data_IF_580531172794
#
_entry.id   IF_580531172794
#
_cell.length_a   1.000
_cell.length_b   1.000
_cell.length_c   1.000
_cell.angle_alpha   90.00
_cell.angle_beta   90.00
_cell.angle_gamma   90.00
#
_symmetry.space_group_name_H-M   'P 1'
#
loop_
_entity.id
_entity.type
_entity.pdbx_description
1 polymer ?
#
# COMPACT_ATOMS: atom_id res chain seq x y z
N UNK A 1 -3.71 8.97 -3.72
CA UNK A 1 -2.67 10.27 -3.49
C UNK A 1 -3.26 11.42 -4.51
N UNK A 2 -3.52 12.42 -4.34
CA UNK A 2 -4.17 13.94 -5.10
C UNK A 2 -2.22 14.24 -5.75
N UNK A 3 -1.94 14.18 -7.14
CA UNK A 3 -0.74 15.13 -7.43
C UNK A 3 -0.58 16.30 -7.25
N UNK A 4 0.73 16.48 -6.86
CA UNK A 4 0.74 18.30 -6.16
C UNK A 4 0.76 19.02 -8.13
N UNK A 5 0.40 19.95 -8.28
CA UNK A 5 0.72 20.79 -9.28
C UNK A 5 1.59 21.90 -8.83
N UNK A 6 2.18 22.29 -9.97
CA UNK A 6 3.44 23.16 -9.40
C UNK A 6 3.50 24.32 -10.67
N UNK A 7 3.89 25.34 -10.49
CA UNK A 7 4.85 26.51 -11.93
C UNK A 7 5.90 27.06 -11.24
N UNK A 8 6.80 26.93 -12.12
CA UNK A 8 8.42 27.81 -11.60
C UNK A 8 7.96 28.97 -10.64
N UNK A 9 6.57 29.67 -10.79
CA UNK A 9 6.11 31.36 -10.34
C UNK A 9 5.29 30.66 -8.70
N UNK A 10 5.17 29.04 -8.58
CA UNK A 10 4.72 28.92 -7.15
C UNK A 10 5.44 29.10 -5.94
N UNK A 11 4.57 29.76 -5.03
CA UNK A 11 5.38 30.71 -3.85
C UNK A 11 4.52 29.74 -2.86
N UNK A 12 5.49 28.69 -1.61
CA UNK A 12 4.37 28.01 -0.71
C UNK A 12 4.33 29.27 0.69
N UNK A 13 3.27 28.87 1.59
CA UNK A 13 3.07 29.45 2.74
C UNK A 13 2.17 28.60 3.58
N UNK A 14 2.82 28.37 4.35
CA UNK A 14 2.39 27.23 5.99
C UNK A 14 0.83 27.69 6.04
N UNK A 15 0.41 26.79 5.97
CA UNK A 15 -1.04 26.46 6.41
C UNK A 15 -1.20 25.15 7.23
N UNK A 16 -1.13 25.71 8.71
CA UNK A 16 -0.66 24.46 9.63
C UNK A 16 -1.65 23.90 10.50
N UNK A 17 -2.90 24.66 10.62
CA UNK A 17 -4.25 25.06 11.16
C UNK A 17 -5.24 23.37 11.50
N UNK A 18 -5.04 22.69 10.97
CA UNK A 18 -5.85 21.63 10.41
C UNK A 18 -4.81 20.41 11.25
N UNK A 19 -3.71 19.99 10.98
CA UNK A 19 -2.85 19.87 11.80
C UNK A 19 -2.77 19.49 13.07
N UNK A 20 -2.70 21.18 13.68
CA UNK A 20 -2.27 21.80 14.92
C UNK A 20 -3.71 21.97 15.51
N UNK A 21 -4.21 21.45 14.84
CA UNK A 21 -6.11 21.21 15.58
C UNK A 21 -6.13 19.86 16.30
N UNK A 22 -5.83 18.89 15.06
CA UNK A 22 -5.86 17.58 15.28
C UNK A 22 -4.95 17.49 16.52
N UNK A 23 -3.52 17.50 16.61
CA UNK A 23 -2.43 17.49 17.38
C UNK A 23 -2.99 18.02 18.82
N UNK A 24 -4.14 19.32 19.13
CA UNK A 24 -4.44 19.80 20.13
C UNK A 24 -5.36 18.29 20.57
N UNK A 25 -6.30 18.27 20.00
CA UNK A 25 -7.57 17.17 19.90
C UNK A 25 -6.91 15.68 20.71
N UNK A 26 -5.52 15.29 20.14
CA UNK A 26 -4.86 13.81 20.50
C UNK A 26 -4.36 14.33 21.93
N UNK A 27 -3.50 15.71 22.12
CA UNK A 27 -3.13 16.04 23.31
C UNK A 27 -3.93 16.01 24.46
N UNK A 28 -5.20 16.65 24.15
CA UNK A 28 -6.41 16.41 25.49
C UNK A 28 -7.13 15.37 25.60
N UNK A 29 -6.71 14.56 25.13
CA UNK A 29 -7.32 13.14 25.27
C UNK A 29 -6.22 12.23 25.81
N UNK A 30 -5.08 13.15 26.40
CA UNK A 30 -3.79 12.48 27.04
C UNK A 30 -2.65 11.76 25.95
N UNK A 31 -2.99 11.57 24.53
CA UNK A 31 -2.05 11.12 23.55
C UNK A 31 -0.50 12.07 23.52
N UNK A 32 0.43 11.04 23.69
CA UNK A 32 1.66 10.96 23.35
C UNK A 32 1.77 10.75 21.99
N UNK A 33 1.70 11.66 20.86
CA UNK A 33 1.47 11.67 19.85
C UNK A 33 3.02 12.10 18.86
N UNK A 34 3.32 11.46 17.58
CA UNK A 34 4.19 11.40 16.77
C UNK A 34 3.74 11.73 15.37
N UNK A 35 3.60 12.96 15.01
CA UNK A 35 2.95 13.44 13.86
C UNK A 35 3.70 13.20 12.52
N UNK A 36 2.92 12.58 11.35
CA UNK A 36 3.99 11.93 10.14
C UNK A 36 3.42 13.23 9.16
N UNK A 37 4.42 13.27 8.36
CA UNK A 37 4.48 14.56 7.55
C UNK A 37 5.09 13.92 6.06
N UNK A 38 4.79 13.59 4.81
CA UNK A 38 5.83 13.70 3.60
C UNK A 38 6.98 14.95 3.59
N UNK A 39 8.44 14.14 3.20
CA UNK A 39 9.41 15.08 3.41
C UNK A 39 9.54 15.73 1.97
N UNK A 40 10.09 16.62 2.07
CA UNK A 40 10.60 18.24 1.45
C UNK A 40 10.60 17.74 -0.68
N UNK A 41 11.48 16.53 -0.47
CA UNK A 41 12.19 16.13 -1.54
C UNK A 41 10.81 15.15 -2.72
N UNK A 42 10.07 13.99 -1.51
CA UNK A 42 9.41 13.32 -1.81
C UNK A 42 7.95 13.90 -2.75
N UNK A 43 7.71 15.02 -1.91
CA UNK A 43 6.84 16.42 -2.16
C UNK A 43 7.19 16.46 -3.29
N UNK A 44 8.16 16.93 -3.91
CA UNK A 44 7.92 17.56 -5.02
C UNK A 44 8.07 16.42 -6.11
N UNK A 45 9.11 15.41 -5.92
CA UNK A 45 9.44 14.39 -6.84
C UNK A 45 8.03 13.92 -7.36
N UNK A 46 7.16 13.54 -6.54
CA UNK A 46 6.07 12.99 -6.72
C UNK A 46 4.77 13.98 -7.15
N UNK A 47 5.10 15.48 -7.61
CA UNK A 47 4.45 16.58 -7.86
C UNK A 47 4.65 16.34 -9.96
N UNK A 48 3.75 16.98 -10.19
CA UNK A 48 4.06 17.37 -11.70
C UNK A 48 3.91 18.84 -11.98
N UNK A 49 4.69 19.62 -12.99
CA UNK A 49 4.98 21.11 -13.27
C UNK A 49 3.98 20.89 -14.23
N UNK A 50 3.22 22.03 -14.46
CA UNK A 50 2.13 22.17 -15.66
C UNK A 50 2.79 23.02 -16.29
N UNK A 51 3.87 23.96 -16.30
CA UNK A 51 4.63 24.86 -17.20
C UNK A 51 6.20 24.23 -17.95
N UNK A 52 6.45 22.72 -17.71
CA UNK A 52 7.17 22.18 -18.15
C UNK A 52 8.97 22.77 -17.34
N UNK A 53 8.60 22.92 -16.03
CA UNK A 53 9.64 24.11 -14.94
C UNK A 53 10.46 22.88 -14.29
N UNK A 54 11.68 22.79 -14.15
CA UNK A 54 12.00 21.58 -13.17
C UNK A 54 11.71 21.75 -11.97
N UNK A 55 10.50 21.04 -11.33
CA UNK A 55 9.89 20.78 -9.89
C UNK A 55 11.12 21.44 -9.19
N UNK A 56 12.42 20.51 -9.10
CA UNK A 56 13.50 20.60 -7.81
C UNK A 56 13.67 21.91 -7.95
N UNK A 57 13.79 22.64 -8.98
CA UNK A 57 14.02 24.03 -8.17
C UNK A 57 13.64 24.88 -7.78
N UNK A 58 11.93 24.16 -7.02
CA UNK A 58 10.86 24.97 -5.90
C UNK A 58 12.21 24.65 -4.84
N UNK A 59 12.39 23.75 -4.12
CA UNK A 59 13.05 22.86 -3.41
C UNK A 59 13.73 24.44 -2.22
N UNK A 60 14.63 25.36 -2.55
CA UNK A 60 14.49 26.58 -2.24
C UNK A 60 13.65 27.16 -1.57
N UNK A 61 11.98 27.31 -1.97
CA UNK A 61 11.36 28.16 -1.87
C UNK A 61 10.28 27.35 -1.12
N UNK A 62 10.53 25.85 -0.62
CA UNK A 62 9.65 25.33 -0.15
C UNK A 62 10.43 24.84 1.82
N UNK A 63 11.49 24.98 1.07
CA UNK A 63 12.48 24.47 2.82
C UNK A 63 11.67 25.70 4.04
N UNK A 64 11.62 27.01 3.70
CA UNK A 64 11.52 27.84 4.86
C UNK A 64 9.96 27.00 5.28
N UNK A 65 9.28 26.94 4.66
CA UNK A 65 7.80 26.56 4.98
C UNK A 65 8.07 25.05 5.72
N UNK A 66 8.92 23.88 5.24
CA UNK A 66 8.89 23.11 6.48
C UNK A 66 9.42 23.41 7.70
N UNK A 67 10.64 24.40 7.64
CA UNK A 67 11.47 24.70 9.13
C UNK A 67 10.31 24.95 9.59
N UNK A 68 9.40 26.54 9.10
CA UNK A 68 8.22 27.19 10.15
C UNK A 68 7.36 25.94 10.39
N UNK A 69 6.83 25.07 9.85
CA UNK A 69 6.08 23.86 10.01
C UNK A 69 6.53 23.31 11.35
N UNK A 70 8.10 22.50 11.48
CA UNK A 70 8.64 21.88 12.75
C UNK A 70 9.02 22.43 14.09
N UNK A 71 9.22 23.90 13.58
CA UNK A 71 9.57 25.31 15.12
C UNK A 71 7.77 25.14 15.65
N UNK A 72 6.61 25.28 14.85
CA UNK A 72 5.27 24.93 15.02
C UNK A 72 4.98 23.82 15.78
N UNK A 73 5.39 22.96 15.59
CA UNK A 73 5.35 21.69 16.10
C UNK A 73 6.14 21.80 17.56
N UNK A 74 7.13 22.06 17.69
CA UNK A 74 7.93 21.94 18.71
C UNK A 74 7.48 23.18 19.61
N UNK A 75 7.22 24.24 19.36
CA UNK A 75 5.76 24.94 20.26
C UNK A 75 4.66 24.52 20.35
N UNK A 76 4.26 23.44 19.72
CA UNK A 76 3.09 22.73 20.86
C UNK A 76 3.59 21.58 21.41
N UNK A 77 4.51 21.65 21.98
CA UNK A 77 5.48 20.71 22.58
C UNK A 77 5.32 18.60 22.08
N UNK A 78 5.62 19.01 20.48
CA UNK A 78 5.90 17.77 19.87
C UNK A 78 7.51 17.48 20.23
N UNK A 79 7.94 15.59 20.67
CA UNK A 79 9.45 15.81 20.42
C UNK A 79 9.58 15.12 19.22
N UNK A 80 9.30 14.07 18.51
CA UNK A 80 8.91 13.70 17.63
C UNK A 80 8.37 14.05 16.43
N UNK A 81 8.77 13.86 14.81
CA UNK A 81 7.83 14.10 13.84
C UNK A 81 9.08 13.03 12.46
N UNK A 82 8.03 12.12 12.55
CA UNK A 82 8.20 11.59 11.47
C UNK A 82 7.94 11.99 9.92
N UNK A 83 9.11 11.99 9.00
CA UNK A 83 9.34 12.48 8.04
C UNK A 83 9.28 11.84 6.95
N UNK A 84 8.46 11.66 6.21
CA UNK A 84 8.10 10.37 4.93
C UNK A 84 9.06 10.86 3.62
N UNK A 85 10.39 9.51 3.12
CA UNK A 85 10.82 9.80 2.30
C UNK A 85 10.85 8.61 1.32
N UNK A 86 9.56 7.96 0.86
CA UNK A 86 9.51 6.84 0.16
C UNK A 86 10.21 7.00 -1.22
N UNK A 87 10.52 8.23 -2.08
CA UNK A 87 11.71 8.25 -2.62
C UNK A 87 12.91 7.26 -2.81
N UNK A 88 13.46 7.43 -1.31
CA UNK A 88 14.49 6.54 -1.46
C UNK A 88 13.96 5.26 -1.80
N UNK A 89 13.07 4.83 -1.79
CA UNK A 89 13.27 2.95 -2.68
C UNK A 89 13.28 3.18 -4.31
N UNK A 90 13.40 4.42 -4.84
CA UNK A 90 13.56 4.58 -5.96
C UNK A 90 14.81 4.89 -6.67
N UNK A 91 15.23 4.84 -7.78
CA UNK A 91 16.53 4.95 -8.48
C UNK A 91 16.39 6.81 -8.33
N UNK A 92 17.46 7.20 -7.79
CA UNK A 92 17.39 8.61 -7.74
C UNK A 92 18.69 9.19 -8.86
N UNK A 93 18.73 9.66 -9.49
CA UNK A 93 19.82 11.11 -9.81
C UNK A 93 20.86 11.80 -8.46
N UNK A 94 21.84 12.15 -9.45
CA UNK A 94 22.84 12.94 -8.51
C UNK A 94 22.19 13.97 -7.26
N UNK A 95 21.44 14.74 -8.47
CA UNK A 95 20.92 16.29 -8.17
C UNK A 95 19.65 15.90 -7.09
N UNK A 96 18.62 14.53 -7.21
CA UNK A 96 17.73 14.31 -5.78
C UNK A 96 18.39 13.91 -5.14
N UNK A 97 19.77 13.24 -4.90
CA UNK A 97 20.31 13.31 -3.69
C UNK A 97 20.91 14.40 -3.02
N UNK A 98 22.06 15.10 -3.76
CA UNK A 98 22.16 16.59 -3.18
C UNK A 98 20.83 17.53 -2.53
N UNK A 99 19.59 16.75 -2.99
CA UNK A 99 18.32 17.42 -2.80
C UNK A 99 17.92 17.23 -1.12
N UNK A 100 17.92 15.74 -1.15
CA UNK A 100 17.61 15.00 0.25
C UNK A 100 18.73 15.61 1.36
N UNK A 101 20.14 15.60 0.98
CA UNK A 101 20.75 16.21 1.63
C UNK A 101 21.10 17.66 2.44
N UNK A 102 20.80 18.20 1.34
CA UNK A 102 20.59 20.15 1.11
C UNK A 102 19.29 20.41 2.66
N UNK A 103 18.17 19.50 2.29
CA UNK A 103 16.90 19.29 2.97
C UNK A 103 17.60 19.27 4.63
N UNK A 104 18.09 17.91 4.86
CA UNK A 104 17.69 17.34 5.60
C UNK A 104 18.82 17.96 6.66
N UNK A 105 19.97 18.51 6.11
CA UNK A 105 20.81 19.96 6.68
C UNK A 105 20.31 20.90 6.95
N UNK A 106 19.13 21.55 6.25
CA UNK A 106 18.66 22.59 7.19
C UNK A 106 17.91 22.52 8.08
N UNK A 107 16.94 21.07 7.51
CA UNK A 107 15.96 20.86 9.23
C UNK A 107 16.46 20.46 10.88
N UNK A 108 17.77 20.28 10.57
CA UNK A 108 18.65 19.55 11.87
C UNK A 108 18.34 20.36 12.31
N UNK A 109 18.48 21.98 12.73
CA UNK A 109 18.50 23.20 13.40
C UNK A 109 17.51 23.38 14.36
N UNK A 110 15.86 22.22 13.68
CA UNK A 110 15.10 22.17 14.90
C UNK A 110 14.83 21.80 15.46
N UNK A 111 14.56 22.47 16.61
CA UNK A 111 14.06 21.51 17.81
C UNK A 111 13.51 20.40 17.94
N UNK A 112 12.41 19.47 16.80
CA UNK A 112 11.77 18.08 17.23
C UNK A 112 12.83 17.31 16.85
N UNK A 113 13.08 16.03 17.21
CA UNK A 113 13.69 15.20 16.61
C UNK A 113 12.89 14.43 15.12
N UNK A 114 13.63 14.58 14.01
CA UNK A 114 13.70 13.71 13.01
C UNK A 114 13.70 12.47 12.97
N UNK A 115 12.50 11.66 13.01
CA UNK A 115 12.45 9.99 12.49
C UNK A 115 12.64 10.22 10.86
N UNK A 116 13.61 9.88 9.78
CA UNK A 116 13.32 9.84 8.69
C UNK A 116 13.03 8.74 8.00
N UNK A 117 11.37 8.45 7.56
CA UNK A 117 10.67 7.20 7.18
C UNK A 117 10.65 6.61 5.71
N UNK A 118 11.27 5.59 5.24
CA UNK A 118 11.16 5.03 4.41
C UNK A 118 10.87 3.40 3.82
N UNK A 119 9.82 3.20 3.30
CA UNK A 119 8.78 1.63 2.92
C UNK A 119 8.75 1.83 1.57
N UNK A 120 8.00 0.48 1.45
CA UNK A 120 7.74 -0.28 -0.16
C UNK A 120 9.06 -0.63 -1.19
N UNK A 121 9.94 -0.93 -0.35
CA UNK A 121 11.15 -1.19 -1.59
C UNK A 121 12.35 -1.03 -0.63
N UNK A 122 13.24 -1.93 -0.81
CA UNK A 122 15.06 -1.88 -0.45
C UNK A 122 15.40 -0.30 -1.02
N UNK A 123 16.41 -0.04 -0.31
CA UNK A 123 16.95 1.51 -0.32
C UNK A 123 18.00 1.27 -1.22
N UNK A 124 19.13 0.00 -1.17
CA UNK A 124 19.97 -0.05 -2.40
C UNK A 124 21.10 1.06 -2.23
N UNK A 125 21.48 1.71 -3.47
CA UNK A 125 22.60 2.40 -3.59
C UNK A 125 22.20 3.40 -2.88
N UNK A 126 21.25 3.94 -2.04
CA UNK A 126 20.39 5.08 -1.01
C UNK A 126 20.84 4.65 0.16
N UNK A 127 21.34 3.78 0.61
CA UNK A 127 21.31 3.08 1.51
C UNK A 127 21.88 3.94 2.56
N UNK A 128 23.28 4.29 2.04
CA UNK A 128 24.37 4.87 2.40
C UNK A 128 23.81 6.38 3.20
N UNK A 129 23.09 6.61 2.14
CA UNK A 129 22.50 8.25 2.91
C UNK A 129 22.08 8.32 4.08
N UNK A 130 21.48 6.99 4.78
CA UNK A 130 20.86 7.13 5.90
C UNK A 130 21.28 7.62 6.91
N UNK A 131 22.92 6.49 7.32
CA UNK A 131 23.84 7.42 7.78
C UNK A 131 24.64 8.76 7.68
N UNK A 132 24.51 9.47 6.29
CA UNK A 132 24.75 10.18 6.15
C UNK A 132 23.82 11.83 6.47
N UNK A 133 22.92 11.78 6.66
CA UNK A 133 21.78 12.88 6.35
C UNK A 133 21.09 12.81 8.26
N UNK A 134 21.61 14.33 9.04
CA UNK A 134 21.63 14.85 10.11
C UNK A 134 20.19 14.22 10.87
N UNK A 135 19.53 13.09 10.79
CA UNK A 135 18.37 12.67 11.47
C UNK A 135 18.43 12.18 12.81
N UNK A 136 17.39 12.02 13.79
CA UNK A 136 17.62 11.36 15.01
C UNK A 136 17.23 10.21 15.16
N UNK A 137 16.50 9.40 13.80
CA UNK A 137 16.35 8.39 13.37
C UNK A 137 16.06 7.60 12.15
N UNK A 138 16.10 6.54 12.07
CA UNK A 138 15.68 5.73 10.90
C UNK A 138 14.73 5.08 10.71
N UNK A 139 13.35 4.74 9.48
CA UNK A 139 12.83 3.63 9.53
C UNK A 139 13.17 2.64 8.38
N UNK A 140 12.86 1.36 8.27
CA UNK A 140 13.35 0.85 7.31
C UNK A 140 12.03 -0.58 7.26
N UNK A 141 11.46 -0.31 6.05
CA UNK A 141 10.34 -1.80 6.04
C UNK A 141 11.39 -2.77 5.91
N UNK A 142 11.02 -3.96 6.94
CA UNK A 142 11.73 -5.00 6.77
C UNK A 142 10.82 -6.07 6.02
N UNK A 143 9.76 -5.55 5.86
CA UNK A 143 8.97 -6.13 4.79
C UNK A 143 10.04 -6.53 3.47
N UNK A 144 10.09 -5.77 2.99
CA UNK A 144 10.98 -5.51 1.67
C UNK A 144 12.46 -5.41 1.69
N UNK A 145 13.18 -5.04 2.96
CA UNK A 145 14.15 -4.58 3.15
C UNK A 145 14.86 -5.41 4.36
N UNK A 146 14.71 -6.76 4.90
CA UNK A 146 14.88 -7.41 5.48
C UNK A 146 16.46 -7.47 5.99
N UNK A 147 17.37 -7.82 4.30
CA UNK A 147 18.56 -7.90 4.08
C UNK A 147 19.33 -6.51 4.41
N UNK A 148 18.94 -5.67 3.93
CA UNK A 148 19.66 -4.23 4.66
C UNK A 148 19.82 -3.42 6.08
N UNK A 149 19.28 -4.62 6.83
CA UNK A 149 18.95 -4.58 8.53
C UNK A 149 20.55 -3.88 8.89
N UNK A 150 21.21 -5.52 8.57
CA UNK A 150 22.34 -5.02 9.08
C UNK A 150 23.46 -4.14 8.63
N UNK A 151 23.29 -4.10 7.19
CA UNK A 151 23.77 -2.90 6.46
C UNK A 151 23.46 -1.36 7.33
N UNK A 152 22.39 -1.58 7.28
CA UNK A 152 21.68 -0.09 8.03
C UNK A 152 21.91 0.41 9.40
N UNK A 153 22.45 -0.85 10.38
CA UNK A 153 23.08 -0.89 11.55
C UNK A 153 24.20 -0.36 11.99
N UNK A 154 24.98 -1.10 11.15
CA UNK A 154 26.63 -0.47 10.67
C UNK A 154 26.51 0.94 10.22
N UNK A 155 25.85 1.60 9.42
CA UNK A 155 26.34 3.36 8.87
C UNK A 155 25.23 3.66 10.21
N UNK A 156 24.46 3.10 11.25
CA UNK A 156 23.48 3.91 11.89
C UNK A 156 24.88 4.91 12.72
N UNK A 157 24.39 6.13 13.13
CA UNK A 157 24.87 7.31 14.07
C UNK A 157 24.71 6.39 15.46
N UNK A 158 25.86 6.55 16.50
CA UNK A 158 25.56 6.59 17.86
C UNK A 158 24.26 6.32 18.45
N UNK A 159 23.72 7.44 18.79
CA UNK A 159 22.85 8.46 19.32
C UNK A 159 21.13 7.90 18.18
N UNK A 160 21.39 7.51 16.74
CA UNK A 160 20.31 7.49 15.91
C UNK A 160 19.31 6.21 16.73
N UNK A 161 18.03 6.50 16.27
CA UNK A 161 16.54 5.65 16.39
C UNK A 161 17.12 4.63 15.26
N UNK A 162 16.46 3.34 15.63
CA UNK A 162 16.19 2.17 14.65
C UNK A 162 15.08 2.01 14.92
N UNK A 163 14.27 2.47 13.59
CA UNK A 163 13.08 2.06 13.92
C UNK A 163 12.77 0.82 12.34
N UNK A 164 12.61 -0.47 12.83
CA UNK A 164 11.92 -1.69 12.12
C UNK A 164 10.73 -2.04 11.82
N UNK A 165 10.11 -1.84 10.48
CA UNK A 165 8.75 -1.67 10.35
C UNK A 165 8.43 -3.87 10.27
N UNK A 166 8.15 -4.23 10.75
CA UNK A 166 8.06 -5.53 11.33
C UNK A 166 6.97 -6.27 10.38
N UNK A 167 5.82 -5.33 10.67
CA UNK A 167 4.35 -5.48 10.70
C UNK A 167 4.15 -4.89 9.54
N UNK A 168 3.68 -6.70 8.44
CA UNK A 168 3.00 -6.25 7.14
C UNK A 168 1.90 -4.46 7.07
N UNK A 169 2.27 -3.69 6.89
CA UNK A 169 1.13 -2.21 6.46
C UNK A 169 0.20 -2.59 5.29
N UNK A 170 1.11 -3.41 4.04
CA UNK A 170 0.03 -3.40 3.16
C UNK A 170 -0.68 -4.90 2.35
N UNK A 171 -0.98 -5.76 3.75
CA UNK A 171 -1.32 -6.98 3.52
C UNK A 171 -1.59 -7.67 4.83
N UNK A 172 -2.39 -7.99 4.56
CA UNK A 172 -3.69 -8.79 5.67
C UNK A 172 -3.44 -10.35 6.53
N UNK A 173 -2.03 -10.19 6.14
CA UNK A 173 -1.58 -11.90 7.07
C UNK A 173 -1.33 -11.70 8.21
N UNK A 174 -1.54 -12.70 9.30
CA UNK A 174 -1.20 -12.23 10.33
C UNK A 174 0.34 -12.79 10.61
N UNK A 175 0.95 -11.90 10.93
CA UNK A 175 2.67 -11.66 11.39
C UNK A 175 3.13 -13.30 11.94
N UNK A 176 4.01 -13.61 11.53
CA UNK A 176 5.25 -15.04 12.55
C UNK A 176 5.93 -14.26 13.60
N UNK A 177 5.26 -14.07 14.81
CA UNK A 177 5.43 -13.59 15.74
C UNK A 177 6.56 -14.35 16.17
N UNK A 178 6.76 -15.52 16.25
CA UNK A 178 8.04 -16.31 16.81
C UNK A 178 9.49 -16.20 15.71
N UNK A 179 9.21 -16.10 14.47
CA UNK A 179 10.01 -15.84 13.39
C UNK A 179 10.39 -14.80 13.74
N UNK A 180 9.65 -13.65 14.19
CA UNK A 180 10.00 -12.07 13.99
C UNK A 180 10.91 -11.85 15.41
N UNK A 181 10.51 -12.49 16.55
CA UNK A 181 11.26 -12.40 17.71
C UNK A 181 12.82 -13.39 17.36
N UNK A 182 12.52 -14.19 16.76
CA UNK A 182 14.03 -15.05 16.54
C UNK A 182 15.01 -14.25 15.84
N UNK A 183 14.59 -13.19 14.47
CA UNK A 183 15.40 -12.22 14.23
C UNK A 183 15.55 -10.81 15.07
N UNK A 184 14.33 -10.69 15.71
CA UNK A 184 14.66 -8.95 16.85
C UNK A 184 15.00 -9.37 17.52
N UNK A 185 15.61 -10.50 18.25
CA UNK A 185 15.83 -10.37 19.62
C UNK A 185 17.86 -10.46 19.36
N UNK A 186 18.37 -10.94 18.37
CA UNK A 186 19.74 -10.26 18.47
C UNK A 186 20.29 -8.73 18.22
N UNK A 187 18.75 -8.20 17.59
CA UNK A 187 19.23 -7.10 17.29
C UNK A 187 18.94 -6.03 18.44
N UNK A 188 17.64 -6.43 19.00
CA UNK A 188 17.28 -5.74 20.25
C UNK A 188 18.43 -5.72 21.43
N UNK A 189 19.47 -6.82 21.19
CA UNK A 189 20.58 -6.81 21.98
C UNK A 189 22.27 -5.69 21.67
N UNK A 190 21.71 -5.45 20.09
CA UNK A 190 22.87 -4.85 20.00
C UNK A 190 22.54 -2.87 20.14
N UNK A 191 21.28 -2.89 19.43
CA UNK A 191 20.67 -1.29 19.32
C UNK A 191 20.16 -1.14 20.84
N UNK A 192 19.69 -1.57 21.45
CA UNK A 192 19.39 -1.65 23.16
C UNK A 192 18.00 -0.45 22.57
N UNK A 193 17.83 0.38 23.47
CA UNK A 193 16.03 1.09 23.64
C UNK A 193 16.25 2.14 22.43
N UNK A 194 17.44 1.93 21.57
CA UNK A 194 17.33 2.82 20.54
C UNK A 194 16.00 2.15 19.38
N UNK A 195 16.48 0.77 19.66
CA UNK A 195 15.23 0.00 18.88
C UNK A 195 13.75 -0.38 18.66
N UNK A 196 13.25 1.20 17.70
CA UNK A 196 11.38 0.66 17.21
C UNK A 196 11.17 -0.25 16.83
N UNK A 197 9.80 -0.52 16.93
CA UNK A 197 8.81 -1.71 16.71
C UNK A 197 7.87 -0.38 15.44
N UNK A 198 7.57 -1.17 14.53
CA UNK A 198 6.45 -0.07 14.09
C UNK A 198 6.09 -1.69 12.50
N UNK A 199 4.68 -1.01 12.23
CA UNK A 199 4.44 -1.30 11.16
C UNK A 199 4.98 -1.05 9.46
N UNK A 200 4.91 -1.73 8.74
CA UNK A 200 6.04 -1.71 7.78
C UNK A 200 5.72 -0.03 6.83
N UNK A 201 4.79 0.42 6.90
CA UNK A 201 4.37 1.66 6.82
C UNK A 201 3.30 1.68 7.08
N UNK A 202 2.23 3.07 6.48
CA UNK A 202 1.19 3.25 7.20
C UNK A 202 0.17 2.13 6.89
N UNK A 203 -0.45 1.79 7.99
CA UNK A 203 -1.45 0.90 8.06
C UNK A 203 -3.05 1.15 7.24
N UNK A 204 -2.62 2.49 6.47
CA UNK A 204 -3.71 3.32 5.53
C UNK A 204 -3.88 1.80 4.07
N UNK A 205 -3.30 1.26 4.58
CA UNK A 205 -3.45 0.20 3.32
C UNK A 205 -3.66 -1.41 3.78
N UNK A 206 -4.23 -1.33 4.76
CA UNK A 206 -4.88 -2.55 5.28
C UNK A 206 -6.65 -1.89 6.09
N UNK A 207 -7.58 -3.20 6.09
CA UNK A 207 -8.68 -2.60 6.53
C UNK A 207 -8.58 -2.30 8.20
N UNK A 208 -9.43 -1.90 9.05
CA UNK A 208 -9.59 -1.45 10.30
C UNK A 208 -9.41 -2.19 11.00
N UNK A 209 -10.86 -3.61 11.39
CA UNK A 209 -11.15 -4.84 12.36
C UNK A 209 -11.58 -5.79 11.96
N UNK A 210 -10.50 -6.97 12.13
CA UNK A 210 -10.73 -8.23 11.57
C UNK A 210 -12.37 -8.79 12.44
N UNK A 211 -12.36 -8.12 13.74
CA UNK A 211 -13.02 -8.70 14.94
C UNK A 211 -14.71 -8.40 14.22
N UNK A 212 -14.87 -7.34 13.11
CA UNK A 212 -15.94 -7.45 12.46
C UNK A 212 -16.65 -7.80 11.41
N UNK A 213 -15.63 -9.22 10.94
CA UNK A 213 -16.19 -10.04 9.84
C UNK A 213 -16.51 -11.33 10.64
N UNK A 214 -18.18 -11.41 10.04
CA UNK A 214 -18.91 -12.54 10.54
C UNK A 214 -19.26 -13.85 9.54
N UNK A 215 -18.72 -13.32 8.22
CA UNK A 215 -18.90 -14.95 7.34
C UNK A 215 -17.83 -15.52 7.30
N UNK A 216 -16.63 -14.62 7.26
CA UNK A 216 -15.35 -15.49 6.96
C UNK A 216 -15.39 -16.76 7.80
N UNK A 217 -14.77 -17.62 6.78
CA UNK A 217 -14.53 -19.30 7.25
C UNK A 217 -13.24 -18.83 8.60
N UNK A 218 -13.82 -19.48 9.75
CA UNK A 218 -12.59 -19.65 11.00
C UNK A 218 -11.46 -19.42 10.64
N UNK A 219 -11.05 -21.02 9.96
CA UNK A 219 -10.15 -21.40 9.72
C UNK A 219 -9.24 -19.99 8.69
N UNK A 220 -9.79 -19.54 7.71
CA UNK A 220 -8.92 -18.16 6.82
C UNK A 220 -8.94 -16.92 8.07
N UNK A 221 -9.80 -16.94 8.97
CA UNK A 221 -10.00 -15.27 9.78
C UNK A 221 -9.40 -15.70 10.82
N UNK A 222 -8.69 -17.31 11.26
CA UNK A 222 -7.22 -17.64 11.84
C UNK A 222 -6.01 -16.57 11.56
N UNK A 223 -6.14 -16.79 9.96
CA UNK A 223 -4.63 -16.11 10.08
C UNK A 223 -4.79 -14.89 9.24
N UNK A 224 -5.45 -14.20 9.81
CA UNK A 224 -5.79 -13.04 9.34
C UNK A 224 -5.61 -11.54 9.94
N UNK A 225 -4.91 -10.66 9.85
CA UNK A 225 -4.89 -9.45 10.49
C UNK A 225 -4.72 -8.35 9.74
N UNK A 226 -6.04 -7.33 10.43
CA UNK A 226 -6.72 -5.93 10.10
C UNK A 226 -5.68 -4.79 11.05
N UNK A 227 -5.37 -3.96 10.81
CA UNK A 227 -4.69 -2.26 11.45
C UNK A 227 -5.00 -3.14 12.80
N UNK A 228 -5.96 -3.19 13.49
CA UNK A 228 -6.20 -3.07 14.93
C UNK A 228 -5.47 -4.48 15.58
N UNK A 229 -5.39 -5.52 14.69
CA UNK A 229 -4.51 -6.85 15.17
C UNK A 229 -3.07 -6.90 14.89
N UNK A 230 -2.62 -5.92 13.94
CA UNK A 230 -1.38 -5.54 13.89
C UNK A 230 -0.93 -4.31 14.91
N UNK A 231 -1.80 -3.66 15.62
CA UNK A 231 -1.57 -3.32 16.58
C UNK A 231 -1.05 -4.04 18.30
N UNK A 232 -1.93 -4.97 17.72
CA UNK A 232 -1.83 -5.96 19.14
C UNK A 232 -0.77 -6.60 18.62
N UNK A 233 -0.09 -6.99 17.83
CA UNK A 233 0.95 -8.19 17.25
C UNK A 233 2.10 -6.98 17.63
N UNK A 234 3.02 -5.59 17.74
CA UNK A 234 3.58 -5.08 17.58
C UNK A 234 4.00 -4.71 19.31
N UNK A 235 2.57 -5.06 20.28
CA UNK A 235 2.42 -5.31 21.36
C UNK A 235 2.82 -6.55 22.33
N UNK A 236 2.77 -7.36 21.31
CA UNK A 236 3.34 -8.58 21.93
C UNK A 236 4.60 -8.55 22.04
N UNK A 237 4.72 -7.87 20.65
CA UNK A 237 6.61 -8.62 20.28
C UNK A 237 7.24 -7.39 21.04
N UNK A 238 7.03 -6.16 21.90
CA UNK A 238 7.49 -5.68 22.18
C UNK A 238 7.27 -6.01 23.94
N UNK A 239 6.72 -6.49 24.66
CA UNK A 239 6.52 -6.93 25.82
C UNK A 239 7.06 -8.06 25.81
N UNK A 240 7.80 -8.85 24.29
CA UNK A 240 8.67 -10.47 24.61
C UNK A 240 9.96 -9.66 24.91
N UNK A 241 10.37 -8.73 23.81
CA UNK A 241 11.35 -8.16 23.96
C UNK A 241 11.70 -7.76 25.47
N UNK A 242 11.32 -7.33 25.82
CA UNK A 242 11.51 -5.88 27.11
C UNK A 242 11.50 -7.60 28.89
N UNK A 243 10.34 -8.48 28.63
CA UNK A 243 10.51 -9.24 29.70
C UNK A 243 10.77 -10.78 29.54
N UNK A 244 10.80 -11.47 27.57
CA UNK A 244 11.12 -12.64 27.80
C UNK A 244 9.89 -13.32 27.06
N UNK A 245 10.56 -14.28 26.01
CA UNK A 245 8.94 -15.29 25.70
C UNK A 245 7.78 -15.75 26.44
N UNK A 246 8.09 -15.97 28.03
CA UNK A 246 7.24 -16.08 28.69
C UNK A 246 6.24 -15.18 29.44
N UNK A 247 6.44 -13.89 28.68
CA UNK A 247 5.36 -12.67 29.05
C UNK A 247 4.49 -12.98 28.63
N UNK A 248 4.44 -13.88 27.26
CA UNK A 248 3.90 -13.48 25.84
C UNK A 248 3.32 -14.98 26.02
N UNK A 249 3.71 -16.00 26.01
CA UNK A 249 3.64 -17.90 25.81
C UNK A 249 2.52 -18.29 25.15
N UNK A 250 1.23 -17.55 25.96
CA UNK A 250 -0.12 -18.30 25.25
C UNK A 250 -0.26 -17.19 24.02
N UNK A 251 0.15 -16.13 23.25
CA UNK A 251 0.07 -15.63 22.10
C UNK A 251 0.96 -15.90 21.18
N UNK A 252 2.11 -16.14 21.70
CA UNK A 252 3.21 -17.04 20.86
C UNK A 252 2.31 -18.15 20.60
N UNK A 253 2.04 -19.28 21.22
CA UNK A 253 1.85 -20.12 21.11
C UNK A 253 0.60 -20.44 20.17
N UNK A 254 -0.63 -19.63 20.06
CA UNK A 254 -1.66 -19.62 19.36
C UNK A 254 -1.14 -19.01 18.18
N UNK A 255 -0.40 -17.76 17.87
CA UNK A 255 0.07 -17.41 16.76
C UNK A 255 0.95 -18.36 16.06
N UNK A 256 1.94 -19.10 16.67
CA UNK A 256 2.47 -20.35 16.20
C UNK A 256 1.36 -21.54 15.50
N UNK A 257 0.53 -22.16 16.15
CA UNK A 257 -0.51 -22.63 15.66
C UNK A 257 -1.31 -21.92 14.37
N UNK A 258 -1.63 -20.83 14.16
CA UNK A 258 -2.34 -20.02 13.41
C UNK A 258 -1.39 -20.12 12.15
N UNK A 259 -0.10 -20.09 12.13
CA UNK A 259 1.02 -19.68 11.19
C UNK A 259 1.30 -21.52 10.66
N UNK A 260 1.06 -22.15 11.56
CA UNK A 260 0.75 -23.87 10.66
C UNK A 260 0.08 -24.11 10.30
N UNK A 261 -1.09 -23.65 10.83
CA UNK A 261 -2.55 -24.52 10.07
C UNK A 261 -2.60 -23.98 8.76
N UNK A 262 -2.28 -22.70 8.44
CA UNK A 262 -2.16 -22.41 6.93
C UNK A 262 -0.90 -22.57 6.32
N UNK A 263 0.07 -22.61 6.78
CA UNK A 263 1.21 -23.80 6.02
C UNK A 263 1.38 -25.07 5.67
N UNK A 264 0.04 -25.41 6.45
CA UNK A 264 -0.17 -27.07 5.87
C UNK A 264 -1.53 -27.60 5.47
N UNK A 265 -2.44 -26.26 5.16
CA UNK A 265 -3.80 -25.82 4.84
C UNK A 265 -4.23 -26.70 3.21
N UNK A 266 -4.61 -27.71 3.30
CA UNK A 266 -5.07 -27.94 1.69
C UNK A 266 -5.98 -27.00 0.65
N UNK A 267 -6.55 -25.38 1.35
CA UNK A 267 -6.82 -24.51 0.75
C UNK A 267 -5.24 -23.68 0.27
N UNK A 268 -4.37 -24.04 0.50
CA UNK A 268 -3.31 -23.35 0.35
C UNK A 268 -2.49 -24.02 -0.88
N UNK A 269 -2.54 -25.75 -0.97
CA UNK A 269 -1.63 -26.58 -1.31
C UNK A 269 -2.55 -27.35 -2.22
N UNK A 270 -2.85 -26.97 -4.08
CA UNK A 270 -3.69 -27.77 -4.61
C UNK A 270 -2.71 -28.50 -5.59
N UNK A 271 -2.76 -29.79 -5.56
CA UNK A 271 -1.25 -30.65 -6.19
C UNK A 271 -1.97 -30.76 -7.76
N UNK A 272 -3.27 -30.49 -8.49
CA UNK A 272 -3.30 -30.33 -9.75
C UNK A 272 -2.92 -29.38 -9.98
N UNK A 273 -2.94 -27.55 -9.21
CA UNK A 273 -2.67 -26.55 -10.04
C UNK A 273 -0.98 -26.72 -9.88
N UNK A 274 -0.51 -27.43 -9.14
CA UNK A 274 1.01 -26.89 -8.97
C UNK A 274 1.43 -27.84 -10.07
N UNK A 275 0.94 -29.14 -10.57
CA UNK A 275 0.97 -29.96 -11.44
C UNK A 275 0.74 -29.18 -13.00
N UNK A 276 0.00 -28.78 -13.31
CA UNK A 276 -0.52 -27.60 -14.32
C UNK A 276 0.68 -26.08 -14.12
N UNK A 277 1.02 -25.54 -13.12
CA UNK A 277 1.72 -25.07 -13.47
C UNK A 277 3.16 -25.35 -13.73
N UNK A 278 3.68 -26.59 -13.24
CA UNK A 278 5.13 -27.11 -13.64
C UNK A 278 5.44 -27.60 -15.16
N UNK A 279 3.78 -27.73 -15.68
CA UNK A 279 3.99 -27.90 -16.90
C UNK A 279 3.47 -26.65 -17.98
N UNK A 280 4.34 -25.24 -17.63
CA UNK A 280 4.12 -24.26 -18.53
C UNK A 280 5.20 -24.72 -19.05
N UNK A 281 5.36 -24.08 -20.60
CA UNK A 281 6.58 -23.57 -21.44
C UNK A 281 5.99 -22.58 -22.11
N UNK A 282 7.68 -22.06 -22.75
CA UNK A 282 7.75 -21.09 -23.09
C UNK A 282 6.73 -20.23 -24.43
N UNK A 283 6.32 -22.11 -25.05
CA UNK A 283 5.44 -21.90 -26.38
C UNK A 283 3.94 -21.11 -25.67
N UNK A 284 3.61 -21.78 -24.12
CA UNK A 284 2.19 -21.34 -23.92
C UNK A 284 2.09 -19.27 -23.77
N UNK A 285 2.99 -18.66 -24.27
CA UNK A 285 3.03 -17.38 -24.00
C UNK A 285 3.20 -17.12 -25.71
N UNK A 286 3.21 -17.74 -26.36
CA UNK A 286 3.18 -17.60 -28.25
C UNK A 286 2.09 -17.54 -28.89
N UNK A 287 1.58 -16.92 -29.55
CA UNK A 287 0.44 -17.11 -30.53
C UNK A 287 0.98 -18.10 -31.39
N UNK A 288 -0.20 -18.66 -32.08
CA UNK A 288 0.27 -20.08 -33.28
C UNK A 288 0.97 -19.22 -34.26
N UNK A 289 0.99 -18.15 -34.64
CA UNK A 289 1.23 -17.30 -35.74
C UNK A 289 2.20 -15.60 -35.53
N UNK A 290 2.45 -14.95 -36.43
CA UNK A 290 2.70 -13.85 -36.36
C UNK A 290 1.64 -12.41 -36.48
N UNK A 291 1.64 -11.03 -35.88
CA UNK A 291 0.58 -10.50 -36.47
C UNK A 291 0.46 -9.85 -37.89
N UNK A 292 1.04 -9.80 -38.82
CA UNK A 292 1.04 -9.76 -40.28
C UNK A 292 -0.09 -11.01 -40.86
N UNK A 293 0.75 -12.21 -40.48
CA UNK A 293 -0.48 -13.30 -41.06
C UNK A 293 -2.03 -13.64 -40.51
N UNK A 294 -2.30 -12.73 -39.01
CA UNK A 294 -3.12 -13.08 -38.25
C UNK A 294 -3.96 -11.33 -38.56
N UNK A 295 -3.54 -10.45 -39.31
CA UNK A 295 -4.23 -9.25 -39.48
C UNK A 295 -4.80 -9.29 -40.45
N UNK A 296 -4.31 -10.25 -41.84
CA UNK A 296 -4.84 -10.31 -42.69
C UNK A 296 -6.30 -11.31 -42.21
N UNK A 297 -5.69 -12.53 -41.95
CA UNK A 297 -7.30 -13.27 -41.58
C UNK A 297 -8.00 -12.46 -40.61
N UNK A 298 -7.96 -11.62 -39.84
CA UNK A 298 -8.93 -10.90 -38.90
C UNK A 298 -9.88 -9.86 -39.92
N UNK A 299 -8.98 -9.58 -40.81
CA UNK A 299 -9.47 -8.38 -41.83
C UNK A 299 -10.71 -9.16 -42.92
N UNK A 300 -10.62 -10.32 -43.15
CA UNK A 300 -11.44 -10.77 -44.03
C UNK A 300 -12.61 -11.75 -43.50
N UNK A 301 -12.49 -11.62 -42.05
CA UNK A 301 -13.44 -12.03 -40.89
C UNK A 301 -13.97 -10.66 -40.33
N UNK A 302 -13.60 -10.08 -39.97
CA UNK A 302 -13.80 -8.98 -39.05
C UNK A 302 -14.60 -7.82 -40.48
N UNK A 303 -13.72 -7.53 -41.75
CA UNK A 303 -13.85 -6.61 -42.45
C UNK A 303 -14.18 -4.96 -41.57
N UNK A 304 -13.28 -4.37 -40.89
CA UNK A 304 -13.43 -3.40 -40.39
C UNK A 304 -13.08 -2.26 -41.32
N UNK A 305 -13.72 -1.00 -41.35
CA UNK A 305 -12.98 0.02 -41.90
C UNK A 305 -11.43 0.22 -41.48
N UNK A 306 -10.99 1.30 -41.91
CA UNK A 306 -9.94 1.98 -41.94
C UNK A 306 -9.72 2.68 -40.55
N UNK A 307 -10.48 3.27 -39.92
CA UNK A 307 -10.85 3.71 -38.72
C UNK A 307 -12.10 3.17 -37.88
N UNK A 308 -11.74 1.65 -37.66
CA UNK A 308 -12.92 0.74 -36.70
C UNK A 308 -13.11 1.84 -35.57
N UNK A 309 -14.29 1.97 -34.92
CA UNK A 309 -14.88 2.75 -34.08
C UNK A 309 -15.26 1.63 -32.98
N UNK A 310 -14.98 2.13 -31.36
CA UNK A 310 -15.42 0.31 -30.84
C UNK A 310 -15.18 1.65 -28.71
N UNK A 311 -15.82 1.04 -27.99
CA UNK A 311 -15.27 1.59 -26.60
C UNK A 311 -15.00 0.63 -25.97
N UNK A 312 -14.30 0.65 -24.81
CA UNK A 312 -13.62 -0.21 -23.72
C UNK A 312 -14.44 -1.31 -22.81
N UNK A 313 -15.06 -1.12 -23.04
CA UNK A 313 -16.44 -2.01 -21.93
C UNK A 313 -17.48 -1.61 -21.26
N UNK A 314 -17.34 -1.13 -20.29
CA UNK A 314 -18.31 -0.63 -19.62
C UNK A 314 -18.80 0.34 -19.61
N UNK A 315 -20.40 0.20 -19.56
CA UNK A 315 -21.34 1.38 -19.71
C UNK A 315 -22.22 1.83 -18.40
N UNK A 316 -22.89 3.18 -17.98
CA UNK A 316 -23.10 4.07 -17.15
C UNK A 316 -23.96 2.53 -16.17
N UNK A 317 -23.64 2.53 -15.09
CA UNK A 317 -24.16 1.57 -14.09
C UNK A 317 -25.53 1.85 -13.45
N UNK A 318 -26.64 1.84 -14.18
CA UNK A 318 -27.86 2.81 -13.25
C UNK A 318 -28.41 2.24 -11.85
N UNK A 319 -29.19 2.91 -11.55
CA UNK A 319 -30.19 2.51 -10.50
C UNK A 319 -30.23 1.95 -10.47
N UNK A 320 -31.05 0.94 -11.55
CA UNK A 320 -32.08 -0.04 -11.71
C UNK A 320 -30.92 -1.77 -12.04
N UNK A 321 -29.66 -1.12 -12.36
CA UNK A 321 -28.68 -2.38 -12.38
C UNK A 321 -28.00 -2.48 -11.05
N UNK A 322 -28.05 -1.47 -10.23
CA UNK A 322 -27.74 -1.89 -8.61
C UNK A 322 -28.39 -2.00 -7.85
N UNK A 323 -29.63 -1.88 -8.33
CA UNK A 323 -30.89 -3.04 -7.80
C UNK A 323 -31.12 -3.96 -8.11
N UNK A 324 -31.35 -4.66 -8.99
CA UNK A 324 -30.92 -6.09 -9.72
C UNK A 324 -30.21 -6.85 -9.10
N UNK A 325 -28.93 -6.26 -9.04
CA UNK A 325 -27.30 -7.03 -8.33
C UNK A 325 -27.93 -7.35 -6.66
N UNK A 326 -28.11 -5.95 -6.21
CA UNK A 326 -28.26 -6.20 -4.61
C UNK A 326 -29.61 -7.54 -4.34
N UNK A 327 -30.58 -7.34 -5.04
CA UNK A 327 -31.65 -7.99 -4.60
C UNK A 327 -31.41 -9.61 -4.89
N UNK A 328 -30.91 -9.91 -6.37
CA UNK A 328 -29.78 -10.95 -6.69
C UNK A 328 -28.50 -11.74 -5.46
N UNK A 329 -28.06 -10.55 -4.99
CA UNK A 329 -26.73 -11.18 -4.10
C UNK A 329 -27.55 -11.38 -2.65
N UNK A 330 -28.73 -10.59 -2.42
CA UNK A 330 -29.77 -11.10 -0.83
C UNK A 330 -30.52 -11.80 -1.06
N UNK A 331 -30.55 -12.75 -2.39
CA UNK A 331 -31.47 -13.86 -2.54
C UNK A 331 -33.04 -13.07 -3.29
N UNK A 332 -33.29 -12.30 -2.97
CA UNK A 332 -34.58 -11.40 -3.09
C UNK A 332 -35.44 -11.82 -4.70
N UNK A 333 -34.58 -11.84 -5.43
CA UNK A 333 -34.94 -12.46 -6.91
C UNK A 333 -34.25 -13.72 -7.12
N UNK A 334 -34.66 -14.47 -8.10
CA UNK A 334 -34.09 -15.80 -8.82
C UNK A 334 -33.27 -15.39 -9.76
N UNK A 335 -31.97 -16.88 -10.03
CA UNK A 335 -31.25 -16.09 -11.24
C UNK A 335 -31.96 -16.01 -12.31
N UNK A 336 -33.04 -16.66 -12.61
CA UNK A 336 -33.68 -16.51 -13.94
C UNK A 336 -34.47 -14.96 -14.18
N UNK A 337 -34.74 -14.53 -13.02
CA UNK A 337 -35.11 -13.08 -13.16
C UNK A 337 -33.98 -12.09 -13.26
N UNK A 338 -33.07 -12.02 -12.67
CA UNK A 338 -31.66 -11.64 -13.08
C UNK A 338 -31.05 -11.62 -14.08
N UNK A 339 -31.14 -13.05 -14.59
CA UNK A 339 -29.85 -13.17 -15.48
C UNK A 339 -30.88 -12.20 -17.00
N UNK A 340 -32.30 -12.24 -16.45
CA UNK A 340 -33.70 -11.49 -17.80
C UNK A 340 -33.91 -10.12 -17.47
N UNK A 341 -33.36 -9.50 -16.39
CA UNK A 341 -32.78 -7.93 -16.27
C UNK A 341 -31.63 -7.56 -16.75
N UNK A 342 -30.48 -8.38 -16.79
CA UNK A 342 -28.81 -8.31 -17.05
C UNK A 342 -29.15 -8.28 -18.78
N UNK A 343 -29.52 -9.49 -19.20
CA UNK A 343 -29.91 -9.37 -20.86
C UNK A 343 -30.73 -8.27 -21.50
N UNK A 344 -32.04 -7.57 -20.57
CA UNK A 344 -32.52 -6.56 -21.02
C UNK A 344 -31.51 -5.34 -21.09
N UNK A 345 -30.49 -5.05 -20.28
CA UNK A 345 -29.53 -4.00 -19.86
C UNK A 345 -28.30 -4.42 -20.84
N UNK A 346 -27.96 -5.17 -21.16
CA UNK A 346 -26.97 -5.73 -22.39
C UNK A 346 -27.62 -5.22 -23.80
N UNK A 347 -29.13 -5.87 -23.86
CA UNK A 347 -29.90 -5.49 -25.47
C UNK A 347 -29.99 -3.93 -25.90
N UNK A 348 -30.12 -3.18 -24.28
CA UNK A 348 -30.18 -1.25 -24.60
C UNK A 348 -28.96 -1.11 -24.79
N UNK A 349 -27.65 -1.54 -24.14
CA UNK A 349 -26.23 -1.09 -24.55
C UNK A 349 -26.04 -1.56 -26.11
N UNK A 350 -26.15 -2.62 -26.39
CA UNK A 350 -26.41 -3.02 -27.46
C UNK A 350 -27.01 -2.59 -28.89
N UNK A 351 -27.98 -1.83 -28.19
CA UNK A 351 -28.99 -1.37 -29.38
C UNK A 351 -28.32 0.42 -29.90
N UNK A 352 -27.55 1.23 -28.47
CA UNK A 352 -27.47 2.39 -28.68
C UNK A 352 -25.96 2.22 -29.52
N UNK A 353 -25.45 1.33 -28.68
CA UNK A 353 -23.96 1.50 -29.74
C UNK A 353 -24.57 1.10 -31.16
N UNK A 354 -25.58 0.22 -32.09
CA UNK A 354 -25.87 0.16 -33.20
C UNK A 354 -26.69 1.67 -34.00
N UNK A 355 -27.04 2.22 -33.17
CA UNK A 355 -27.70 3.51 -33.37
C UNK A 355 -26.64 4.84 -33.44
N UNK A 356 -25.40 5.04 -32.56
CA UNK A 356 -24.34 5.17 -33.13
C UNK A 356 -23.21 4.50 -33.99
N UNK A 357 -23.65 3.83 -34.31
CA UNK A 357 -22.84 2.82 -35.51
C UNK A 357 -21.52 2.83 -35.16
N UNK A 358 -21.30 2.02 -34.32
CA UNK A 358 -20.33 1.46 -33.95
C UNK A 358 -19.60 0.20 -34.45
N UNK A 359 -18.25 0.10 -34.55
CA UNK A 359 -17.80 -1.14 -35.66
C UNK A 359 -17.60 -2.39 -34.57
N UNK A 360 -17.05 -2.12 -33.52
CA UNK A 360 -16.61 -3.33 -32.53
C UNK A 360 -17.64 -2.78 -31.50
N UNK A 361 -18.65 -3.88 -30.54
CA UNK A 361 -19.38 -3.76 -29.66
C UNK A 361 -18.86 -4.03 -28.58
N UNK A 362 -19.56 -3.87 -27.39
CA UNK A 362 -19.36 -4.27 -26.09
C UNK A 362 -20.61 -4.60 -25.50
N UNK A 363 -20.66 -5.16 -24.20
CA UNK A 363 -22.02 -5.70 -23.93
C UNK A 363 -22.38 -4.75 -22.86
N UNK A 364 -21.23 -3.67 -21.95
CA UNK A 364 -21.75 -2.71 -21.17
C UNK A 364 -21.38 -3.20 -19.55
N UNK A 365 -21.38 -4.59 -19.63
CA UNK A 365 -20.75 -5.29 -18.12
C UNK A 365 -21.69 -4.60 -17.11
N UNK A 366 -23.21 -4.98 -17.53
CA UNK A 366 -24.11 -4.68 -16.29
C UNK A 366 -23.95 -5.71 -14.96
N UNK A 367 -23.64 -6.63 -15.00
CA UNK A 367 -23.47 -7.90 -14.41
C UNK A 367 -22.42 -7.94 -12.88
N UNK A 368 -21.49 -6.75 -13.88
CA UNK A 368 -19.56 -6.86 -12.95
C UNK A 368 -19.99 -5.47 -12.01
N UNK A 369 -20.05 -5.80 -10.76
CA UNK A 369 -19.79 -4.56 -9.82
C UNK A 369 -18.49 -4.33 -9.38
N UNK A 370 -17.60 -4.99 -9.69
CA UNK A 370 -16.09 -4.42 -9.44
C UNK A 370 -15.53 -5.88 -10.33
N UNK A 371 -14.31 -5.03 -11.39
CA UNK A 371 -13.26 -6.08 -12.11
C UNK A 371 -12.78 -6.92 -11.77
N UNK A 372 -12.30 -6.94 -10.11
CA UNK A 372 -11.66 -7.78 -9.88
C UNK A 372 -12.49 -8.83 -8.79
N UNK A 373 -13.44 -8.32 -8.03
CA UNK A 373 -14.54 -9.06 -7.39
C UNK A 373 -15.00 -9.98 -8.05
N UNK A 374 -16.09 -9.75 -9.35
CA UNK A 374 -16.25 -10.62 -10.08
C UNK A 374 -16.09 -11.83 -10.65
N UNK A 375 -14.74 -11.98 -10.54
CA UNK A 375 -13.37 -13.07 -11.13
C UNK A 375 -13.51 -13.89 -10.07
N UNK A 376 -12.85 -12.94 -9.36
CA UNK A 376 -12.35 -13.43 -7.84
C UNK A 376 -13.83 -15.03 -7.20
N UNK A 377 -15.02 -13.86 -7.18
CA UNK A 377 -16.12 -14.67 -6.93
C UNK A 377 -16.55 -16.03 -7.54
N UNK A 378 -15.94 -16.38 -8.61
CA UNK A 378 -15.49 -17.46 -10.04
C UNK A 378 -14.70 -18.22 -9.35
N UNK A 379 -13.47 -17.74 -8.46
CA UNK A 379 -12.70 -18.54 -9.00
C UNK A 379 -11.90 -19.83 -7.58
N UNK A 380 -11.56 -20.24 -7.73
CA UNK A 380 -10.62 -21.02 -6.17
C UNK A 380 -9.74 -20.48 -5.80
N UNK A 381 -9.55 -20.54 -4.06
CA UNK A 381 -8.68 -19.56 -3.46
C UNK A 381 -8.57 -18.29 -3.33
N UNK A 382 -9.60 -17.79 -3.56
CA UNK A 382 -10.63 -16.24 -2.77
C UNK A 382 -11.50 -16.46 -1.45
N UNK A 383 -11.01 -15.42 -1.10
CA UNK A 383 -12.22 -15.70 0.58
C UNK A 383 -12.84 -13.98 0.36
N UNK A 384 -14.05 -13.71 0.72
CA UNK A 384 -14.67 -12.63 0.75
C UNK A 384 -14.54 -11.84 1.90
N UNK A 385 -14.09 -10.48 2.02
CA UNK A 385 -14.86 -9.89 3.49
C UNK A 385 -16.12 -8.92 3.37
N UNK A 386 -16.65 -9.10 4.31
CA UNK A 386 -17.54 -7.66 4.15
C UNK A 386 -16.96 -6.36 4.48
N UNK A 387 -16.37 -6.15 5.43
CA UNK A 387 -15.89 -4.84 6.16
C UNK A 387 -14.06 -4.80 5.82
N UNK A 388 -13.61 -5.72 4.92
CA UNK A 388 -12.41 -5.32 4.80
C UNK A 388 -12.00 -3.80 3.81
N UNK A 389 -12.50 -3.16 4.45
CA UNK A 389 -12.43 -1.60 3.06
C UNK A 389 -10.73 -1.10 3.54
#
# INVERSE_FOLDING_TARGET
>A
YIVLEFSKDTAFKLNSANLISQIAEAKALGHNIKPTIIGPVTYLKIGKAKDDSDKLTLLDKLLPTYVALLNELSAQGIEWVQIAEPILVSELSSEWHQALTKSYVQLKDCSVKILLASYFGQLKENLSLLGDLPVDGVHIDTINAKDEVASAIDNLGETQVLSLGIVNGRNIWKTDLNAALDYLEPIAKTIGERLWLAPSCSLLHVPVDLAQEEKLDIEILSWMAYAHQKLAELSVLKTTLEQGRNACQTALDDNAKAIKSRQDSKRVHNPSVAKRISDISADFALRNSDYETRATLQQDILKLPKYPTTTIGSFPQTPEIRTARRQFKNGEIDEATYTKLMRAEIQLCVDIQHELDLDVLVHGEPERNDMVEYFGEQLDGYAFSQFGW
#
